data_IF_579155305452
#
_entry.id   IF_579155305452
#
_cell.length_a   1.000
_cell.length_b   1.000
_cell.length_c   1.000
_cell.angle_alpha   90.00
_cell.angle_beta   90.00
_cell.angle_gamma   90.00
#
_symmetry.space_group_name_H-M   'P 1'
#
loop_
_entity.id
_entity.type
_entity.pdbx_description
1 polymer ?
#
# COMPACT_ATOMS: atom_id res chain seq x y z
N UNK A 1 -10.46 21.85 36.08
CA UNK A 1 -11.68 22.41 35.06
C UNK A 1 -10.88 21.31 33.58
N UNK A 2 -11.58 20.63 33.12
CA UNK A 2 -11.00 19.73 32.28
C UNK A 2 -11.95 19.82 30.85
N UNK A 3 -10.44 20.03 29.84
CA UNK A 3 -10.88 20.31 28.35
C UNK A 3 -11.64 19.08 27.77
N UNK A 4 -12.45 19.15 26.97
CA UNK A 4 -13.01 17.83 26.18
C UNK A 4 -12.57 18.31 24.64
N UNK A 5 -11.52 17.56 24.26
CA UNK A 5 -11.38 17.27 22.68
C UNK A 5 -12.43 16.16 22.01
N UNK A 6 -12.70 16.79 20.62
CA UNK A 6 -13.23 16.08 19.91
C UNK A 6 -12.32 15.16 19.30
N UNK A 7 -12.91 13.66 18.96
CA UNK A 7 -12.58 12.23 18.46
C UNK A 7 -13.44 12.39 17.13
N UNK A 8 -13.01 12.02 16.22
CA UNK A 8 -14.02 11.88 15.00
C UNK A 8 -13.19 10.66 14.34
N UNK A 9 -14.81 9.23 14.79
CA UNK A 9 -13.63 7.84 14.31
C UNK A 9 -14.61 7.70 13.36
N UNK A 10 -13.54 7.06 11.85
CA UNK A 10 -14.76 6.32 10.54
C UNK A 10 -14.67 5.31 10.53
N UNK A 11 -15.13 4.12 11.42
CA UNK A 11 -15.21 2.88 10.86
C UNK A 11 -16.06 1.90 11.42
N UNK A 12 -16.65 1.25 11.04
CA UNK A 12 -17.88 0.13 11.96
C UNK A 12 -17.73 -0.90 12.24
N UNK A 13 -18.17 -1.12 13.76
CA UNK A 13 -18.91 -2.80 14.01
C UNK A 13 -19.64 -2.01 15.40
N UNK A 14 -20.87 -2.27 15.46
CA UNK A 14 -21.41 -2.33 16.95
C UNK A 14 -21.83 -1.22 17.52
N UNK A 15 -23.37 -0.78 18.01
CA UNK A 15 -23.72 0.14 18.30
C UNK A 15 -23.72 0.28 20.13
N UNK A 16 -22.10 1.48 20.60
CA UNK A 16 -21.93 1.19 21.83
C UNK A 16 -22.95 2.17 22.33
N UNK A 17 -24.29 2.23 23.43
CA UNK A 17 -24.69 3.06 23.42
C UNK A 17 -23.97 4.11 24.73
N UNK A 18 -23.25 5.40 23.98
CA UNK A 18 -22.68 6.19 24.42
C UNK A 18 -24.06 7.63 25.00
N UNK A 19 -24.29 7.95 25.84
CA UNK A 19 -25.05 8.71 27.07
C UNK A 19 -24.42 9.73 26.22
N UNK A 20 -24.72 10.41 25.03
CA UNK A 20 -24.25 12.15 24.46
C UNK A 20 -25.09 12.39 25.39
N UNK A 21 -24.61 13.16 26.66
CA UNK A 21 -24.86 14.72 26.39
C UNK A 21 -24.62 15.45 25.53
N UNK A 22 -25.47 15.92 24.67
CA UNK A 22 -25.82 16.90 23.90
C UNK A 22 -26.04 17.96 24.76
N UNK A 23 -24.59 18.40 25.28
CA UNK A 23 -24.72 19.49 25.82
C UNK A 23 -23.87 20.92 25.06
N UNK A 24 -24.43 21.89 24.49
CA UNK A 24 -24.01 22.48 23.06
C UNK A 24 -25.31 22.16 22.09
N UNK A 25 -25.82 23.13 22.07
CA UNK A 25 -26.11 23.60 20.33
C UNK A 25 -25.37 24.16 20.09
N UNK A 26 -24.23 24.44 19.07
CA UNK A 26 -22.79 24.59 18.70
C UNK A 26 -23.78 25.66 17.88
N UNK A 27 -23.23 26.91 17.62
CA UNK A 27 -23.57 27.63 16.93
C UNK A 27 -23.55 27.22 15.31
N UNK A 28 -24.25 27.91 14.38
CA UNK A 28 -23.95 27.88 12.87
C UNK A 28 -22.93 28.32 12.05
N UNK A 29 -21.94 28.74 13.22
CA UNK A 29 -20.58 28.78 12.50
C UNK A 29 -19.31 28.13 12.85
N UNK A 30 -19.97 26.68 13.34
CA UNK A 30 -18.71 25.69 13.65
C UNK A 30 -18.26 25.23 13.22
N UNK A 31 -18.58 25.01 11.66
CA UNK A 31 -18.06 24.42 10.57
C UNK A 31 -17.80 25.62 9.35
N UNK A 32 -16.66 26.12 9.28
CA UNK A 32 -16.20 27.09 8.31
C UNK A 32 -15.29 27.05 7.23
N UNK A 33 -15.24 27.67 6.28
CA UNK A 33 -14.87 27.25 5.03
C UNK A 33 -13.19 26.49 5.52
N UNK A 34 -12.61 27.95 6.41
CA UNK A 34 -11.06 27.18 6.68
C UNK A 34 -11.07 26.17 7.68
N UNK A 35 -11.91 25.55 8.32
CA UNK A 35 -11.81 23.95 9.12
C UNK A 35 -11.70 23.34 8.26
N UNK A 36 -13.04 23.18 6.95
CA UNK A 36 -13.33 22.28 5.83
C UNK A 36 -11.84 22.46 5.22
N UNK A 37 -10.86 23.43 5.09
CA UNK A 37 -10.04 23.28 4.25
C UNK A 37 -8.79 22.40 4.77
N UNK A 38 -8.61 23.00 5.92
CA UNK A 38 -7.52 22.45 6.68
C UNK A 38 -7.61 20.92 7.35
N UNK A 39 -9.08 20.18 7.23
CA UNK A 39 -9.11 18.91 7.36
C UNK A 39 -9.89 18.14 6.54
N UNK A 40 -10.13 18.38 5.20
CA UNK A 40 -10.67 17.68 4.43
C UNK A 40 -10.50 18.29 2.77
N UNK A 41 -9.36 19.14 2.32
CA UNK A 41 -9.00 19.45 1.12
C UNK A 41 -7.47 19.38 0.88
N UNK A 42 -6.66 19.07 2.30
CA UNK A 42 -5.77 18.92 2.38
C UNK A 42 -4.93 17.84 2.84
N UNK A 43 -3.67 17.02 2.64
CA UNK A 43 -3.33 15.95 3.00
C UNK A 43 -2.77 15.89 4.36
N UNK A 44 -2.70 14.99 5.34
CA UNK A 44 -2.64 14.72 6.95
C UNK A 44 -1.10 15.48 6.83
N UNK A 45 -0.89 16.59 7.97
CA UNK A 45 0.14 17.48 8.13
C UNK A 45 1.48 16.38 8.52
N UNK A 46 1.46 15.20 8.85
CA UNK A 46 2.68 14.20 9.06
C UNK A 46 2.95 13.36 7.98
N UNK A 47 3.94 13.04 7.45
CA UNK A 47 4.50 12.24 6.81
C UNK A 47 5.62 11.87 7.05
N UNK A 48 5.53 10.46 6.55
CA UNK A 48 7.04 9.84 6.78
C UNK A 48 7.66 9.03 5.35
N UNK A 49 8.06 9.72 4.84
CA UNK A 49 9.21 9.42 3.21
C UNK A 49 9.50 7.55 3.30
N UNK A 50 9.46 7.04 2.59
CA UNK A 50 9.65 5.78 3.07
C UNK A 50 11.49 5.84 2.82
N UNK A 51 11.86 4.86 3.21
CA UNK A 51 14.08 4.70 2.77
C UNK A 51 13.59 3.17 2.29
N UNK A 52 14.77 3.16 1.39
CA UNK A 52 14.62 1.98 0.48
C UNK A 52 15.86 1.20 0.84
N UNK A 53 16.81 0.23 1.46
CA UNK A 53 18.15 -0.45 1.64
C UNK A 53 18.23 -1.80 0.72
N UNK A 54 19.04 -1.69 0.36
CA UNK A 54 19.57 -2.72 -0.32
C UNK A 54 20.63 -3.81 0.30
N UNK A 55 20.41 -4.11 1.55
CA UNK A 55 20.86 -5.00 2.66
C UNK A 55 19.48 -5.57 3.27
N UNK A 56 19.15 -6.72 2.71
CA UNK A 56 18.04 -6.97 3.64
C UNK A 56 18.01 -7.60 5.10
N UNK A 57 19.79 -7.54 5.43
CA UNK A 57 19.52 -7.92 7.39
C UNK A 57 20.17 -6.40 7.43
N UNK A 58 19.86 -5.42 6.51
CA UNK A 58 20.55 -4.04 7.27
C UNK A 58 20.11 -3.61 8.40
N UNK A 59 21.53 -3.19 9.82
CA UNK A 59 21.04 -3.54 11.43
C UNK A 59 20.58 -2.14 11.45
N UNK A 60 21.46 -0.69 10.93
CA UNK A 60 21.17 0.52 11.89
C UNK A 60 20.58 1.30 10.48
N UNK A 61 19.43 2.10 10.15
CA UNK A 61 18.54 2.96 9.39
C UNK A 61 18.18 4.31 9.82
N UNK A 62 18.24 5.19 9.13
CA UNK A 62 17.45 6.63 9.34
C UNK A 62 16.36 6.86 8.42
N UNK A 63 15.58 7.64 9.31
CA UNK A 63 14.08 8.24 8.32
C UNK A 63 13.89 9.60 8.74
N UNK A 64 13.20 9.84 7.99
CA UNK A 64 12.75 11.81 8.47
C UNK A 64 11.45 11.63 8.76
N UNK A 65 10.40 12.01 9.73
CA UNK A 65 9.72 12.24 10.02
C UNK A 65 9.00 14.00 9.38
N UNK A 66 8.10 13.99 8.58
CA UNK A 66 8.31 15.85 8.14
C UNK A 66 7.38 15.85 8.56
N UNK A 67 7.01 17.06 9.09
CA UNK A 67 5.58 17.86 10.04
C UNK A 67 5.51 19.50 8.95
N UNK A 68 4.85 19.57 8.05
CA UNK A 68 4.15 20.26 7.53
C UNK A 68 3.16 21.62 8.07
N UNK A 69 3.35 22.66 8.35
CA UNK A 69 2.36 23.41 8.45
C UNK A 69 2.25 24.64 7.64
N UNK A 70 0.83 24.02 6.54
CA UNK A 70 0.40 24.79 5.33
C UNK A 70 -0.42 25.81 5.99
N UNK A 71 -0.63 26.32 7.19
CA UNK A 71 -1.77 26.99 7.34
C UNK A 71 -1.25 28.40 8.52
N UNK A 72 -2.19 29.22 8.46
CA UNK A 72 -1.54 30.65 9.41
C UNK A 72 -1.85 30.62 10.22
N UNK A 73 -2.17 29.07 11.13
CA UNK A 73 -2.33 28.58 12.02
C UNK A 73 -1.18 28.10 13.14
N UNK A 74 -0.87 28.69 14.43
CA UNK A 74 0.04 27.44 15.19
C UNK A 74 -0.46 26.30 14.68
N UNK A 75 0.62 25.57 15.17
CA UNK A 75 0.37 23.98 14.94
C UNK A 75 1.16 23.14 16.03
N UNK A 76 0.54 22.24 16.74
CA UNK A 76 1.04 21.49 17.23
C UNK A 76 0.97 20.23 17.15
N UNK A 77 2.10 19.33 17.39
CA UNK A 77 2.14 17.88 16.76
C UNK A 77 2.79 16.76 18.08
N UNK A 78 2.31 15.73 18.20
CA UNK A 78 2.83 14.66 19.11
C UNK A 78 2.62 13.55 18.71
N UNK A 79 4.24 13.37 18.53
CA UNK A 79 4.35 11.81 17.58
C UNK A 79 4.30 10.57 18.87
N UNK A 80 3.61 9.21 18.54
CA UNK A 80 3.58 8.35 19.83
C UNK A 80 4.18 7.17 19.52
N UNK A 81 5.34 6.62 19.58
CA UNK A 81 5.58 5.85 18.89
C UNK A 81 4.94 4.57 19.99
N UNK A 82 4.57 3.29 19.13
CA UNK A 82 3.55 1.59 19.71
C UNK A 82 5.33 0.84 19.85
N UNK A 83 4.92 0.62 20.67
CA UNK A 83 6.07 -0.84 21.18
C UNK A 83 6.51 -1.87 20.19
N UNK A 84 7.70 -1.93 19.65
CA UNK A 84 7.77 -3.01 18.60
C UNK A 84 8.49 -4.19 18.96
N UNK A 85 8.15 -5.07 18.59
CA UNK A 85 8.57 -6.70 19.36
C UNK A 85 9.92 -6.58 18.17
N UNK A 86 10.65 -6.56 17.35
CA UNK A 86 11.68 -6.68 16.13
C UNK A 86 12.52 -5.89 15.49
N UNK A 87 12.05 -4.62 16.04
CA UNK A 87 12.34 -3.31 15.51
C UNK A 87 12.38 -1.99 16.89
N UNK A 88 14.21 -1.98 16.91
CA UNK A 88 14.32 -1.05 17.93
C UNK A 88 14.22 0.72 17.08
N UNK A 89 13.42 1.52 17.85
CA UNK A 89 13.42 2.43 17.21
C UNK A 89 13.41 4.47 18.17
N UNK A 90 14.17 4.93 17.71
CA UNK A 90 13.65 6.53 18.60
C UNK A 90 13.65 7.30 17.62
N UNK A 91 13.00 8.54 18.28
CA UNK A 91 12.49 9.78 17.54
C UNK A 91 13.28 10.49 18.47
N UNK A 92 14.04 11.71 17.78
CA UNK A 92 14.99 13.10 18.08
C UNK A 92 13.61 14.21 19.34
N UNK A 93 12.30 13.67 18.80
CA UNK A 93 11.38 15.02 19.42
C UNK A 93 10.31 13.88 19.18
N UNK A 94 9.01 13.95 20.26
CA UNK A 94 8.08 13.49 20.09
C UNK A 94 6.95 14.85 20.26
N UNK A 95 7.08 15.92 20.76
CA UNK A 95 5.91 17.25 20.82
C UNK A 95 6.79 18.26 20.18
N UNK A 96 6.41 18.98 19.15
CA UNK A 96 6.72 19.90 18.53
C UNK A 96 5.60 20.89 18.40
N UNK A 97 6.30 22.15 18.01
CA UNK A 97 5.46 23.60 18.20
C UNK A 97 6.29 23.93 16.58
N UNK A 98 5.00 24.02 15.77
CA UNK A 98 5.61 24.11 14.25
C UNK A 98 4.99 25.29 13.57
N UNK A 99 5.76 26.43 13.22
CA UNK A 99 5.14 27.91 12.79
C UNK A 99 4.27 27.96 11.43
N UNK A 100 3.30 28.95 11.66
CA UNK A 100 2.77 29.03 10.33
C UNK A 100 3.41 29.12 9.15
N UNK A 101 2.96 28.29 8.02
CA UNK A 101 3.38 28.26 7.04
C UNK A 101 5.34 27.88 6.84
N UNK A 102 5.45 26.56 7.34
CA UNK A 102 7.29 26.17 8.14
C UNK A 102 6.93 24.35 7.79
N UNK A 103 7.69 24.46 8.01
CA UNK A 103 8.32 22.41 7.62
C UNK A 103 9.21 22.41 9.36
N UNK A 104 8.86 21.46 9.90
CA UNK A 104 9.77 20.74 10.75
C UNK A 104 10.13 19.27 10.41
N UNK A 105 11.72 18.67 11.31
CA UNK A 105 11.73 17.46 10.66
C UNK A 105 12.22 17.08 11.72
N UNK A 106 11.67 15.46 12.25
CA UNK A 106 12.28 14.80 13.36
C UNK A 106 12.51 13.53 12.56
N UNK A 107 14.10 13.68 13.22
CA UNK A 107 14.93 11.83 12.87
C UNK A 107 14.39 11.03 13.42
N UNK A 108 14.27 10.28 12.36
CA UNK A 108 13.82 9.04 13.02
C UNK A 108 14.83 7.96 13.07
N UNK A 109 15.48 7.25 14.08
CA UNK A 109 16.12 6.25 14.40
C UNK A 109 16.12 4.80 14.51
N UNK A 110 16.34 3.97 13.60
CA UNK A 110 15.50 2.44 12.88
C UNK A 110 16.56 1.71 13.22
N UNK A 111 16.63 -0.02 14.24
CA UNK A 111 17.55 -0.64 13.95
C UNK A 111 16.56 -1.95 14.58
N UNK A 112 17.36 -3.00 13.54
CA UNK A 112 17.10 -4.68 13.16
C UNK A 112 17.58 -5.25 13.61
N UNK A 113 17.78 -5.11 15.17
CA UNK A 113 18.31 -5.68 16.45
C UNK A 113 18.62 -7.42 16.37
N UNK A 114 17.17 -7.82 15.55
CA UNK A 114 17.30 -9.25 15.42
C UNK A 114 18.20 -9.69 14.13
N UNK A 115 18.57 -8.70 12.96
CA UNK A 115 18.75 -8.88 12.13
C UNK A 115 18.33 -9.43 10.99
N UNK A 116 16.78 -9.59 11.22
CA UNK A 116 15.88 -10.35 10.34
C UNK A 116 16.01 -9.72 8.99
N UNK A 117 15.07 -10.31 7.67
CA UNK A 117 15.31 -10.17 6.54
C UNK A 117 14.03 -8.97 6.81
N UNK A 118 14.13 -7.47 6.31
CA UNK A 118 13.64 -6.36 6.29
C UNK A 118 12.02 -6.73 5.77
N UNK A 119 11.71 -7.55 4.74
CA UNK A 119 10.80 -7.86 3.65
C UNK A 119 9.84 -8.12 4.79
N UNK A 120 10.25 -9.15 6.07
CA UNK A 120 9.37 -10.34 6.83
C UNK A 120 8.78 -9.73 8.25
N UNK A 121 9.89 -7.82 8.25
CA UNK A 121 9.53 -7.41 9.63
C UNK A 121 8.04 -7.16 9.74
N UNK A 122 7.58 -7.05 10.68
CA UNK A 122 6.07 -5.87 10.95
C UNK A 122 6.21 -4.58 10.74
N UNK A 123 5.46 -3.56 10.37
CA UNK A 123 5.84 -2.60 10.88
C UNK A 123 5.68 -1.56 11.84
N UNK A 124 6.02 -0.28 12.08
CA UNK A 124 6.16 0.22 13.38
C UNK A 124 5.20 1.02 13.26
N UNK A 125 4.11 1.15 14.34
CA UNK A 125 3.30 2.11 14.52
C UNK A 125 3.38 3.68 14.86
N UNK A 126 3.12 4.56 14.42
CA UNK A 126 3.21 5.69 14.97
C UNK A 126 2.03 6.96 15.01
N UNK A 127 1.56 6.92 15.94
CA UNK A 127 0.51 8.06 15.95
C UNK A 127 0.95 8.94 16.14
N UNK A 128 -0.06 9.72 15.45
CA UNK A 128 0.40 11.31 15.19
C UNK A 128 -1.30 12.01 15.51
N UNK A 129 -0.75 13.21 16.95
CA UNK A 129 -1.96 13.96 17.15
C UNK A 129 -1.37 15.24 16.76
N UNK A 130 -2.37 15.96 15.85
CA UNK A 130 -2.05 17.35 15.02
C UNK A 130 -2.95 18.28 15.61
N UNK A 131 -2.99 19.50 16.39
CA UNK A 131 -3.69 20.47 17.15
C UNK A 131 -3.42 22.13 16.63
N UNK A 132 -4.40 22.57 15.90
CA UNK A 132 -4.23 23.73 15.46
C UNK A 132 -4.94 25.01 16.47
N UNK A 133 -4.54 25.64 16.94
CA UNK A 133 -4.86 26.58 17.97
C UNK A 133 -4.97 27.61 17.49
N UNK A 134 -6.30 28.10 18.04
CA UNK A 134 -7.15 29.05 17.63
C UNK A 134 -7.54 30.05 18.70
N UNK A 135 -7.35 31.50 18.17
CA UNK A 135 -7.64 32.79 18.92
C UNK A 135 -8.97 32.54 19.49
N UNK A 136 -9.72 32.73 20.31
CA UNK A 136 -11.31 32.36 20.67
C UNK A 136 -12.13 31.61 20.08
N UNK A 137 -11.31 30.46 19.80
CA UNK A 137 -12.51 29.49 19.38
C UNK A 137 -11.40 28.10 19.90
N UNK A 138 -12.36 27.08 20.12
CA UNK A 138 -11.71 25.76 20.16
C UNK A 138 -10.81 25.05 19.14
N UNK A 139 -9.55 24.53 19.17
CA UNK A 139 -8.73 23.95 18.95
C UNK A 139 -9.19 22.83 17.75
N UNK A 140 -8.59 23.13 16.81
CA UNK A 140 -9.01 21.85 15.75
C UNK A 140 -8.10 20.66 15.99
N UNK A 141 -8.54 19.37 16.49
CA UNK A 141 -7.63 18.19 16.65
C UNK A 141 -8.13 17.43 15.76
N UNK A 142 -6.94 16.75 15.01
CA UNK A 142 -6.36 15.85 13.85
C UNK A 142 -5.60 14.50 14.10
N UNK A 143 -6.23 13.64 14.30
CA UNK A 143 -5.42 11.91 14.92
C UNK A 143 -5.06 11.00 13.62
N UNK A 144 -3.71 10.81 13.10
CA UNK A 144 -4.00 9.68 12.35
C UNK A 144 -2.68 8.43 12.86
N UNK A 145 -3.02 7.46 12.73
CA UNK A 145 -1.90 5.63 12.60
C UNK A 145 -1.38 5.86 11.84
N UNK A 146 -0.08 6.01 11.86
CA UNK A 146 0.64 5.74 10.69
C UNK A 146 1.59 4.18 10.77
N UNK A 147 1.86 3.33 9.96
CA UNK A 147 2.00 2.63 9.41
C UNK A 147 3.80 2.39 8.80
N UNK A 148 4.75 2.36 9.46
CA UNK A 148 6.15 2.78 8.80
C UNK A 148 6.86 1.41 8.68
N UNK A 149 7.38 0.98 7.71
CA UNK A 149 8.53 -0.03 7.50
C UNK A 149 9.54 0.25 6.44
N UNK A 150 11.11 0.00 6.88
CA UNK A 150 11.84 0.53 5.87
C UNK A 150 11.78 -0.49 4.68
N UNK A 151 11.71 0.14 3.25
CA UNK A 151 11.51 -1.17 2.37
C UNK A 151 13.11 -1.73 1.84
N UNK A 152 12.71 -3.01 1.70
CA UNK A 152 13.90 -3.47 0.53
C UNK A 152 13.80 -2.86 -0.47
N UNK A 153 14.90 -2.65 -1.36
CA UNK A 153 14.74 -1.87 -2.79
C UNK A 153 15.18 -3.15 -3.72
N UNK A 154 13.81 -3.40 -4.02
CA UNK A 154 13.84 -4.19 -5.40
C UNK A 154 13.92 -3.56 -6.43
N UNK A 155 15.09 -4.49 -7.37
CA UNK A 155 15.08 -4.24 -8.72
C UNK A 155 14.77 -5.17 -9.56
N UNK A 156 14.23 -4.40 -10.84
CA UNK A 156 13.86 -4.67 -12.19
C UNK A 156 15.14 -4.99 -12.78
N UNK A 157 14.73 -5.97 -13.37
CA UNK A 157 16.68 -6.39 -14.33
C UNK A 157 15.94 -6.58 -15.59
N UNK A 158 16.77 -6.44 -16.65
CA UNK A 158 16.98 -7.08 -17.80
C UNK A 158 17.17 -8.23 -17.96
N UNK A 159 15.66 -9.64 -18.64
CA UNK A 159 16.11 -10.66 -18.33
C UNK A 159 17.68 -10.93 -19.53
N UNK A 160 18.11 -12.30 -19.16
CA UNK A 160 19.00 -12.72 -20.01
C UNK A 160 18.86 -13.58 -21.62
N UNK A 161 17.72 -13.69 -21.55
CA UNK A 161 16.51 -14.24 -22.56
C UNK A 161 15.17 -12.90 -22.97
N UNK A 162 14.82 -12.50 -23.98
CA UNK A 162 13.48 -12.33 -24.52
C UNK A 162 12.25 -13.01 -23.82
N UNK A 163 11.76 -12.56 -22.31
CA UNK A 163 10.52 -13.02 -22.57
C UNK A 163 9.12 -12.88 -23.69
N UNK A 164 8.94 -14.15 -23.41
CA UNK A 164 7.48 -14.63 -24.62
C UNK A 164 6.18 -14.82 -23.78
N UNK A 165 5.67 -14.04 -23.55
CA UNK A 165 3.97 -14.36 -22.92
C UNK A 165 3.05 -14.95 -23.38
N UNK A 166 3.57 -16.26 -23.05
CA UNK A 166 2.60 -17.62 -23.55
C UNK A 166 2.57 -18.42 -22.32
N UNK A 167 2.29 -17.64 -20.57
CA UNK A 167 2.31 -18.33 -19.46
C UNK A 167 3.01 -19.12 -19.21
N UNK A 168 4.39 -19.46 -19.51
CA UNK A 168 5.39 -20.28 -18.94
C UNK A 168 6.40 -19.89 -18.62
N UNK A 169 6.97 -19.85 -17.74
CA UNK A 169 7.80 -19.60 -17.03
C UNK A 169 9.74 -19.66 -16.79
N UNK A 170 9.76 -20.74 -17.75
CA UNK A 170 11.14 -21.06 -18.56
C UNK A 170 11.82 -20.34 -18.96
N UNK A 171 11.83 -19.04 -19.30
CA UNK A 171 12.48 -17.88 -19.91
C UNK A 171 13.01 -16.61 -18.67
N UNK A 172 12.53 -16.97 -17.41
CA UNK A 172 12.89 -16.06 -16.29
C UNK A 172 13.31 -16.21 -15.37
N UNK A 173 14.78 -15.32 -15.21
CA UNK A 173 15.89 -15.62 -14.41
C UNK A 173 16.03 -14.31 -13.42
N UNK A 174 14.82 -13.88 -13.22
CA UNK A 174 14.73 -12.73 -11.82
C UNK A 174 14.90 -13.89 -10.80
N UNK A 175 15.31 -12.81 -9.88
CA UNK A 175 14.94 -13.35 -8.53
C UNK A 175 12.70 -13.18 -7.92
N UNK A 176 12.65 -14.61 -7.95
CA UNK A 176 11.16 -14.72 -7.64
C UNK A 176 11.18 -14.54 -5.85
N UNK A 177 9.91 -13.32 -5.76
CA UNK A 177 9.65 -13.39 -4.28
C UNK A 177 8.06 -13.95 -4.09
N UNK A 178 8.20 -14.43 -2.87
CA UNK A 178 7.00 -15.08 -2.48
C UNK A 178 6.27 -14.15 -1.92
N UNK A 179 4.94 -14.48 -1.64
CA UNK A 179 3.81 -13.64 -0.96
C UNK A 179 4.02 -14.28 0.46
N UNK A 180 3.77 -13.23 1.47
CA UNK A 180 4.10 -13.23 2.75
C UNK A 180 2.35 -13.42 3.23
N UNK A 181 1.86 -14.59 4.01
CA UNK A 181 0.92 -14.73 4.28
C UNK A 181 -0.32 -13.49 5.56
N UNK A 182 1.05 -13.26 6.30
CA UNK A 182 0.69 -12.15 7.48
C UNK A 182 -0.36 -10.91 7.06
N UNK A 183 -0.39 -10.57 5.59
CA UNK A 183 -1.72 -9.49 4.84
C UNK A 183 -2.54 -10.27 4.49
N UNK A 184 -2.64 -11.64 4.60
CA UNK A 184 -3.91 -12.24 4.69
C UNK A 184 -5.00 -11.21 5.04
N UNK A 185 -6.10 -11.31 4.94
CA UNK A 185 -7.42 -10.65 5.25
C UNK A 185 -8.78 -11.51 4.95
N UNK A 186 -9.03 -11.84 5.87
CA UNK A 186 -10.72 -12.75 6.32
C UNK A 186 -9.98 -13.95 6.95
N UNK A 187 -10.78 -14.78 6.40
CA UNK A 187 -11.26 -16.17 7.69
C UNK A 187 -9.81 -16.79 8.40
N UNK A 188 -9.08 -16.57 9.57
CA UNK A 188 -8.11 -18.01 9.50
C UNK A 188 -8.48 -19.30 9.51
N UNK A 189 -9.55 -19.55 9.74
CA UNK A 189 -9.55 -21.00 9.67
C UNK A 189 -9.91 -21.90 8.28
N UNK A 190 -9.82 -20.90 7.41
CA UNK A 190 -10.47 -21.80 6.28
C UNK A 190 -8.72 -21.50 4.89
N UNK A 191 -7.80 -21.02 5.99
CA UNK A 191 -6.22 -21.59 5.59
C UNK A 191 -5.66 -22.40 5.98
N UNK A 192 -5.09 -23.18 5.44
CA UNK A 192 -4.84 -24.39 5.70
C UNK A 192 -2.65 -24.93 5.68
N UNK A 193 -2.42 -23.42 4.80
CA UNK A 193 -1.17 -23.17 5.00
C UNK A 193 -0.74 -23.15 3.55
N UNK A 194 0.80 -24.00 3.49
CA UNK A 194 1.56 -23.36 2.12
C UNK A 194 0.89 -24.67 1.13
N UNK A 195 -0.12 -25.38 1.80
CA UNK A 195 -0.65 -26.51 1.06
C UNK A 195 -1.75 -26.02 0.25
N UNK A 196 -2.68 -25.33 0.85
CA UNK A 196 -3.64 -24.47 1.07
C UNK A 196 -3.59 -23.25 -0.77
N UNK A 197 -2.25 -22.52 -0.15
CA UNK A 197 -2.30 -21.47 -1.20
C UNK A 197 -0.75 -21.36 -0.47
N UNK A 198 -0.01 -20.83 -2.07
CA UNK A 198 1.22 -20.44 -2.02
C UNK A 198 1.47 -19.40 -3.12
N UNK A 199 2.00 -17.89 -3.55
CA UNK A 199 2.77 -17.30 -4.25
C UNK A 199 3.35 -17.05 -4.27
N UNK A 200 4.23 -16.76 -5.27
CA UNK A 200 5.15 -16.10 -6.13
C UNK A 200 4.95 -15.31 -7.23
N UNK A 201 5.94 -14.28 -7.36
CA UNK A 201 6.16 -13.37 -8.27
C UNK A 201 7.71 -12.97 -9.35
N UNK A 202 7.72 -12.15 -9.67
CA UNK A 202 9.32 -12.10 -10.38
C UNK A 202 8.63 -10.57 -11.33
N UNK A 203 9.53 -10.23 -11.68
CA UNK A 203 9.36 -8.39 -12.19
C UNK A 203 10.93 -8.66 -13.16
N UNK A 204 10.94 -7.95 -14.58
CA UNK A 204 12.07 -8.20 -15.47
C UNK A 204 11.64 -6.66 -16.25
N UNK A 205 12.38 -6.24 -17.29
CA UNK A 205 12.20 -5.33 -18.47
C UNK A 205 13.23 -5.32 -19.36
N UNK A 206 12.73 -5.13 -20.85
CA UNK A 206 13.06 -4.77 -21.94
C UNK A 206 12.82 -3.31 -22.31
N UNK A 207 13.37 -3.59 -23.56
CA UNK A 207 13.16 -2.24 -24.30
C UNK A 207 11.27 -1.80 -24.96
N UNK A 208 10.92 -2.91 -24.72
CA UNK A 208 9.44 -2.69 -25.31
C UNK A 208 8.45 -2.90 -24.16
N UNK A 209 8.83 -3.84 -23.01
CA UNK A 209 7.82 -3.89 -22.03
C UNK A 209 8.35 -4.18 -20.45
N UNK A 210 7.80 -4.33 -19.24
CA UNK A 210 8.07 -4.43 -18.43
C UNK A 210 7.02 -5.38 -18.06
N UNK A 211 7.64 -6.84 -17.25
CA UNK A 211 7.04 -7.97 -17.32
C UNK A 211 6.79 -8.16 -15.81
N UNK A 212 5.91 -8.85 -15.56
CA UNK A 212 5.12 -9.69 -14.61
C UNK A 212 4.73 -10.92 -14.70
N UNK A 213 5.80 -11.43 -13.91
CA UNK A 213 5.70 -13.25 -13.83
C UNK A 213 5.22 -13.46 -12.79
N UNK A 214 4.28 -14.61 -12.15
CA UNK A 214 3.35 -15.04 -11.30
C UNK A 214 2.82 -16.71 -11.38
N UNK A 215 3.84 -16.92 -10.16
CA UNK A 215 3.43 -18.45 -10.31
C UNK A 215 2.19 -18.32 -8.78
N UNK A 216 0.89 -19.27 -8.97
CA UNK A 216 -0.02 -19.64 -8.25
C UNK A 216 0.08 -20.82 -7.87
N UNK A 217 -0.01 -22.38 -6.35
CA UNK A 217 -0.62 -22.60 -6.27
C UNK A 217 -1.71 -22.88 -5.57
N UNK A 218 -3.18 -23.00 -5.89
CA UNK A 218 -4.08 -23.31 -4.83
C UNK A 218 -4.31 -24.81 -5.43
N UNK A 219 -5.72 -25.30 -4.08
CA UNK A 219 -6.11 -26.62 -3.80
C UNK A 219 -7.31 -26.83 -4.59
N UNK A 220 -7.96 -25.44 -4.96
CA UNK A 220 -9.15 -25.44 -5.41
C UNK A 220 -9.69 -24.53 -6.29
N UNK A 221 -9.81 -24.10 -7.57
CA UNK A 221 -9.94 -23.33 -8.82
C UNK A 221 -11.81 -22.99 -8.43
N UNK A 222 -11.73 -21.83 -8.03
CA UNK A 222 -13.43 -21.26 -8.07
C UNK A 222 -13.56 -20.29 -9.05
N UNK A 223 -13.84 -20.90 -10.16
CA UNK A 223 -13.97 -20.43 -11.38
C UNK A 223 -15.74 -19.77 -11.97
N UNK A 224 -15.95 -18.64 -12.24
CA UNK A 224 -17.20 -18.74 -12.46
C UNK A 224 -17.67 -17.57 -14.00
N UNK A 225 -17.40 -17.97 -14.98
CA UNK A 225 -17.25 -16.97 -15.94
C UNK A 225 -18.60 -16.35 -16.50
N UNK A 226 -19.43 -16.21 -15.73
CA UNK A 226 -20.54 -15.70 -15.84
C UNK A 226 -20.68 -14.56 -14.87
N UNK A 227 -19.83 -14.18 -13.98
CA UNK A 227 -19.68 -13.50 -12.89
C UNK A 227 -18.59 -12.56 -12.98
N UNK A 228 -18.78 -11.88 -11.92
CA UNK A 228 -17.29 -10.72 -11.71
C UNK A 228 -16.42 -11.39 -11.33
N UNK A 229 -15.18 -10.14 -12.01
CA UNK A 229 -13.88 -11.01 -11.18
C UNK A 229 -13.67 -10.97 -9.92
N UNK A 230 -14.11 -10.34 -9.23
CA UNK A 230 -14.02 -10.16 -7.41
C UNK A 230 -14.83 -11.39 -7.04
N UNK A 231 -15.48 -12.17 -7.83
CA UNK A 231 -16.42 -13.23 -7.05
C UNK A 231 -15.73 -14.43 -7.77
N UNK A 232 -14.39 -14.86 -7.85
CA UNK A 232 -13.81 -16.14 -8.35
C UNK A 232 -12.38 -15.73 -8.04
N UNK A 233 -11.37 -16.69 -8.10
CA UNK A 233 -10.37 -17.17 -8.23
C UNK A 233 -9.29 -15.70 -9.45
N UNK A 234 -8.57 -14.35 -8.89
CA UNK A 234 -8.21 -13.92 -9.82
C UNK A 234 -6.46 -13.40 -8.79
N UNK A 235 -5.62 -13.26 -10.02
CA UNK A 235 -4.09 -12.57 -9.65
C UNK A 235 -4.98 -11.11 -9.71
N UNK A 236 -4.12 -10.33 -8.76
CA UNK A 236 -4.46 -9.29 -8.50
C UNK A 236 -3.36 -7.96 -9.04
N UNK A 237 -2.96 -7.26 -9.64
CA UNK A 237 -1.51 -6.71 -10.00
C UNK A 237 -2.62 -5.02 -10.37
N UNK A 238 -1.73 -4.60 -8.84
CA UNK A 238 -1.59 -2.80 -8.60
C UNK A 238 -0.42 -2.49 -9.14
N UNK A 239 -0.95 -1.59 -10.16
CA UNK A 239 0.27 -0.54 -10.86
C UNK A 239 -0.05 0.79 -10.89
N UNK A 240 1.01 1.45 -9.94
CA UNK A 240 1.35 2.74 -10.38
C UNK A 240 2.80 3.36 -11.43
N UNK A 241 2.20 3.56 -11.71
CA UNK A 241 3.76 3.77 -13.17
C UNK A 241 4.03 5.11 -13.14
N UNK A 242 3.15 6.00 -12.18
CA UNK A 242 3.52 7.75 -11.97
C UNK A 242 5.44 8.00 -10.94
N UNK A 243 6.10 9.34 -11.34
CA UNK A 243 6.93 9.25 -10.60
C UNK A 243 7.07 8.96 -8.96
N UNK A 244 8.19 8.25 -8.74
CA UNK A 244 8.39 7.63 -7.34
C UNK A 244 7.70 8.51 -6.29
N UNK A 245 7.87 10.05 -6.21
CA UNK A 245 7.89 10.83 -5.41
C UNK A 245 6.12 10.93 -5.20
N UNK A 246 5.30 10.46 -6.24
CA UNK A 246 3.90 10.33 -6.19
C UNK A 246 2.47 9.60 -5.09
N UNK A 247 4.23 8.13 -6.62
CA UNK A 247 3.34 6.50 -6.33
C UNK A 247 4.08 5.85 -4.54
N UNK A 248 5.15 6.21 -4.12
CA UNK A 248 5.19 5.97 -2.49
C UNK A 248 4.40 6.51 -1.81
N UNK A 249 3.87 7.43 -2.07
CA UNK A 249 2.56 8.28 -0.56
C UNK A 249 1.68 7.71 -0.90
N UNK A 250 0.93 7.27 -2.37
CA UNK A 250 0.19 7.34 -2.71
C UNK A 250 -1.08 6.16 -1.79
N UNK A 251 -1.95 6.95 -1.45
CA UNK A 251 -3.16 5.89 -0.89
C UNK A 251 -4.45 5.47 -1.45
N UNK A 252 -4.10 4.91 -2.65
CA UNK A 252 -5.15 4.21 -3.33
C UNK A 252 -5.97 5.17 -4.39
N UNK A 253 -5.87 6.45 -4.29
CA UNK A 253 -6.37 7.62 -4.93
C UNK A 253 -6.45 7.32 -6.09
N UNK A 254 -6.90 7.72 -7.26
CA UNK A 254 -6.84 7.41 -8.74
C UNK A 254 -6.65 6.17 -9.56
N UNK A 255 -7.37 5.10 -8.83
CA UNK A 255 -7.50 4.05 -9.36
C UNK A 255 -8.27 4.12 -10.69
N UNK A 256 -7.99 3.12 -11.37
CA UNK A 256 -8.04 3.16 -13.11
C UNK A 256 -8.14 4.83 -13.78
N UNK A 257 -7.17 5.52 -13.33
CA UNK A 257 -7.05 6.82 -13.91
C UNK A 257 -5.93 7.21 -14.04
N UNK A 258 -5.07 6.95 -13.08
CA UNK A 258 -3.77 7.42 -12.40
C UNK A 258 -3.29 6.29 -12.05
N UNK A 259 -3.64 5.03 -12.22
CA UNK A 259 -2.67 3.99 -11.60
C UNK A 259 -3.51 2.36 -11.79
N UNK A 260 -3.27 1.84 -12.48
CA UNK A 260 -4.19 0.49 -13.26
C UNK A 260 -4.41 -1.08 -11.68
N UNK A 261 -5.02 -1.02 -11.98
CA UNK A 261 -5.98 -2.64 -11.16
C UNK A 261 -6.46 -3.39 -11.85
N UNK A 262 -5.07 -4.18 -12.37
CA UNK A 262 -5.18 -5.47 -13.56
C UNK A 262 -5.79 -6.53 -12.39
N UNK A 263 -6.94 -7.04 -12.72
CA UNK A 263 -7.98 -8.05 -12.06
C UNK A 263 -7.63 -9.48 -13.31
N UNK A 264 -6.63 -10.63 -13.25
CA UNK A 264 -6.55 -11.73 -13.71
C UNK A 264 -7.56 -12.74 -13.60
N UNK A 265 -8.42 -13.30 -14.20
CA UNK A 265 -9.06 -14.11 -14.05
C UNK A 265 -8.17 -15.76 -14.04
N UNK A 266 -8.13 -16.60 -12.99
CA UNK A 266 -7.91 -18.02 -13.23
C UNK A 266 -8.76 -18.86 -14.59
N UNK A 267 -8.28 -18.70 -15.68
CA UNK A 267 -9.09 -19.41 -16.33
C UNK A 267 -8.25 -19.49 -17.97
N UNK A 268 -8.78 -20.78 -18.73
CA UNK A 268 -7.78 -20.88 -19.97
C UNK A 268 -8.18 -19.34 -21.20
N UNK A 269 -8.97 -18.16 -20.94
CA UNK A 269 -8.86 -17.32 -21.57
C UNK A 269 -8.28 -15.78 -20.94
N UNK A 270 -7.51 -16.38 -19.68
CA UNK A 270 -6.81 -15.06 -18.92
C UNK A 270 -7.98 -14.08 -18.80
N UNK A 271 -9.15 -13.56 -18.49
CA UNK A 271 -9.98 -12.66 -19.11
C UNK A 271 -9.33 -11.79 -17.84
N UNK A 272 -8.72 -10.21 -18.48
CA UNK A 272 -8.66 -9.05 -17.75
C UNK A 272 -9.54 -8.14 -17.39
N UNK A 273 -10.40 -8.12 -16.23
CA UNK A 273 -10.94 -7.06 -15.87
C UNK A 273 -10.85 -5.46 -16.73
N UNK A 274 -11.94 -5.11 -17.33
CA UNK A 274 -12.03 -3.84 -17.88
C UNK A 274 -11.05 -3.96 -18.62
N UNK A 275 -10.82 -4.39 -19.46
CA UNK A 275 -9.61 -4.67 -20.78
C UNK A 275 -10.13 -3.54 -21.69
N UNK A 276 -10.98 -2.68 -22.28
CA UNK A 276 -11.34 -1.84 -22.86
C UNK A 276 -10.73 -0.69 -22.45
N UNK A 277 -10.63 -0.34 -20.89
CA UNK A 277 -9.87 0.86 -20.02
C UNK A 277 -8.10 0.61 -20.44
N UNK A 278 -7.96 0.08 -20.58
CA UNK A 278 -6.71 -0.38 -20.13
C UNK A 278 -5.48 0.21 -21.35
N UNK A 279 -4.07 0.59 -21.23
CA UNK A 279 -3.45 1.21 -22.16
C UNK A 279 -3.38 -0.44 -23.01
N UNK A 280 -3.54 0.75 -24.53
CA UNK A 280 -2.73 -0.50 -25.51
C UNK A 280 -1.97 -0.86 -25.02
N UNK A 281 -1.58 -2.37 -25.97
CA UNK A 281 -0.38 -3.14 -25.86
C UNK A 281 0.04 -3.73 -24.91
N UNK A 282 -0.84 -3.62 -23.76
CA UNK A 282 -0.63 -4.78 -22.62
C UNK A 282 -0.93 -6.49 -23.32
N UNK A 283 0.12 -7.13 -23.06
CA UNK A 283 0.21 -8.60 -23.47
C UNK A 283 -0.47 -9.58 -21.51
N UNK A 284 -1.12 -10.47 -21.77
CA UNK A 284 -1.04 -11.43 -20.99
C UNK A 284 -1.31 -13.13 -21.46
N UNK A 285 -1.36 -13.59 -20.68
CA UNK A 285 -1.44 -14.78 -20.91
C UNK A 285 -1.38 -15.87 -19.30
N UNK A 286 -2.83 -16.68 -19.38
CA UNK A 286 -2.48 -17.63 -18.00
C UNK A 286 -2.37 -19.16 -18.41
N UNK A 287 -1.85 -20.28 -17.53
CA UNK A 287 -1.85 -21.30 -17.59
C UNK A 287 -2.38 -21.82 -16.59
N UNK A 288 -2.95 -22.71 -16.51
CA UNK A 288 -3.37 -24.03 -15.56
C UNK A 288 -3.15 -25.28 -15.53
N UNK A 289 -2.56 -26.15 -14.76
CA UNK A 289 -2.24 -27.19 -14.66
C UNK A 289 -2.39 -28.02 -13.17
N UNK A 290 -3.33 -28.89 -12.87
CA UNK A 290 -3.82 -29.37 -12.18
C UNK A 290 -3.88 -28.20 -10.76
N UNK A 291 -3.35 -28.43 -9.77
CA UNK A 291 -3.04 -27.20 -8.66
C UNK A 291 -2.36 -25.62 -8.86
N UNK A 292 -1.44 -26.09 -9.86
CA UNK A 292 -0.29 -24.57 -10.70
C UNK A 292 -1.51 -23.89 -11.48
N UNK A 293 -1.07 -22.62 -11.45
CA UNK A 293 -1.32 -21.17 -11.84
C UNK A 293 -0.17 -20.97 -12.31
N UNK A 294 0.37 -20.42 -13.74
CA UNK A 294 1.49 -19.87 -14.24
C UNK A 294 0.71 -18.12 -14.67
N UNK A 295 1.03 -16.85 -15.05
CA UNK A 295 0.41 -16.01 -15.33
C UNK A 295 1.30 -15.21 -15.90
N UNK A 296 1.63 -14.56 -17.46
CA UNK A 296 2.33 -13.73 -17.18
C UNK A 296 1.70 -12.27 -18.08
N UNK A 297 2.19 -10.94 -17.37
CA UNK A 297 2.11 -9.74 -18.20
C UNK A 297 3.09 -8.76 -18.65
N UNK A 298 2.78 -8.31 -19.94
CA UNK A 298 3.39 -7.31 -20.32
C UNK A 298 2.64 -6.15 -20.31
N UNK A 299 3.75 -5.07 -19.67
CA UNK A 299 2.94 -3.68 -19.87
C UNK A 299 3.81 -2.84 -20.51
N UNK A 300 3.49 -1.49 -21.61
CA UNK A 300 4.65 -1.10 -22.83
C UNK A 300 5.36 -0.37 -21.94
N UNK A 301 6.59 0.21 -21.88
CA UNK A 301 7.25 0.76 -21.75
C UNK A 301 6.95 1.93 -22.21
N UNK A 302 6.23 2.57 -22.90
CA UNK A 302 5.53 3.85 -23.84
C UNK A 302 4.91 4.26 -22.71
N UNK A 303 3.47 3.26 -22.03
CA UNK A 303 3.08 3.80 -21.06
C UNK A 303 3.82 4.29 -19.65
N UNK A 304 5.07 3.52 -19.03
CA UNK A 304 5.58 4.15 -18.06
C UNK A 304 6.54 5.53 -18.62
N UNK A 305 7.36 5.53 -19.51
CA UNK A 305 7.58 6.94 -20.15
C UNK A 305 6.54 7.65 -19.72
N UNK A 306 5.15 7.82 -20.94
CA UNK A 306 3.90 8.50 -20.84
C UNK A 306 3.81 9.22 -19.08
N UNK A 307 3.35 8.09 -18.32
CA UNK A 307 3.16 8.46 -17.06
C UNK A 307 4.40 9.38 -16.06
N UNK A 308 5.74 8.70 -16.41
CA UNK A 308 6.67 9.55 -15.76
C UNK A 308 6.98 10.71 -16.32
N UNK A 309 7.13 11.50 -17.51
CA UNK A 309 7.13 12.19 -18.54
C UNK A 309 8.57 12.31 -19.26
N UNK A 310 9.34 10.94 -18.57
CA UNK A 310 10.61 10.80 -19.04
C UNK A 310 11.29 8.93 -19.49
N UNK A 311 12.19 8.43 -19.18
CA UNK A 311 12.68 7.33 -19.49
C UNK A 311 11.91 6.95 -17.77
N UNK A 312 11.53 5.99 -17.91
CA UNK A 312 11.17 5.35 -16.42
C UNK A 312 12.23 4.68 -15.62
N UNK A 313 12.04 4.95 -14.40
CA UNK A 313 13.60 4.53 -13.29
C UNK A 313 12.91 3.66 -12.13
N UNK A 314 11.48 3.92 -12.00
CA UNK A 314 11.09 2.85 -11.00
C UNK A 314 9.00 2.83 -11.22
N UNK A 315 8.58 2.14 -10.64
CA UNK A 315 7.27 1.53 -10.54
C UNK A 315 7.02 1.00 -9.22
N UNK A 316 5.64 1.59 -8.64
CA UNK A 316 5.12 0.90 -7.64
C UNK A 316 4.05 -0.19 -8.34
N UNK A 317 4.31 -1.63 -8.07
CA UNK A 317 3.65 -2.72 -8.20
C UNK A 317 3.30 -3.51 -6.63
N UNK A 318 1.81 -3.69 -6.97
CA UNK A 318 1.10 -4.44 -5.45
C UNK A 318 0.71 -5.96 -6.45
N UNK A 319 1.04 -6.92 -5.50
CA UNK A 319 0.33 -8.44 -5.54
C UNK A 319 -0.64 -8.79 -5.18
N UNK A 320 -1.44 -9.14 -5.34
CA UNK A 320 -2.07 -10.21 -4.55
C UNK A 320 -3.34 -11.56 -5.21
N UNK A 321 -3.85 -12.06 -4.68
CA UNK A 321 -4.97 -13.34 -5.13
C UNK A 321 -6.08 -13.02 -4.45
N UNK A 322 -7.39 -13.27 -4.72
CA UNK A 322 -8.67 -14.00 -4.17
C UNK A 322 -8.44 -15.17 -4.63
N UNK A 323 -8.91 -15.65 -3.46
CA UNK A 323 -8.90 -17.10 -2.99
C UNK A 323 -10.33 -17.27 -2.67
N UNK A 324 -10.65 -18.26 -3.56
CA UNK A 324 -12.21 -18.87 -3.87
C UNK A 324 -12.66 -20.16 -3.01
N UNK A 325 -12.46 -21.05 -2.24
CA UNK A 325 -12.77 -22.02 -1.98
C UNK A 325 -14.21 -22.91 -2.62
N UNK A 326 -14.56 -24.12 -2.99
CA UNK A 326 -15.97 -24.57 -3.40
C UNK A 326 -17.04 -24.22 -3.01
N UNK A 327 -17.91 -23.46 -3.78
CA UNK A 327 -19.06 -23.00 -2.93
C UNK A 327 -19.08 -21.64 -3.16
N UNK A 328 -17.87 -20.73 -2.89
CA UNK A 328 -18.10 -19.22 -3.45
C UNK A 328 -18.52 -18.47 -3.00
N UNK A 329 -18.81 -18.91 -1.20
CA UNK A 329 -19.55 -17.92 -0.40
C UNK A 329 -18.41 -16.86 0.50
N UNK A 330 -17.27 -17.76 0.33
CA UNK A 330 -15.93 -16.84 1.35
C UNK A 330 -14.55 -16.92 0.48
N UNK A 331 -14.10 -15.66 0.77
CA UNK A 331 -12.85 -15.33 0.06
C UNK A 331 -11.57 -14.90 1.05
N UNK A 332 -10.57 -15.31 0.70
CA UNK A 332 -9.21 -14.61 1.15
C UNK A 332 -8.73 -13.81 0.38
N UNK A 333 -8.23 -12.94 0.76
CA UNK A 333 -7.67 -11.80 -0.19
C UNK A 333 -6.01 -12.52 0.64
N UNK A 334 -5.07 -12.10 -0.27
CA UNK A 334 -3.82 -12.21 -0.35
C UNK A 334 -3.04 -11.27 -0.96
N UNK A 335 -2.19 -11.16 -0.23
CA UNK A 335 -1.52 -9.48 -0.33
C UNK A 335 -0.23 -9.63 -0.06
N UNK A 336 0.91 -8.81 -1.17
CA UNK A 336 2.34 -8.97 -0.33
C UNK A 336 2.65 -8.02 0.49
N UNK A 337 1.61 -6.92 0.04
CA UNK A 337 1.87 -6.13 0.98
C UNK A 337 0.03 -5.39 1.59
N UNK A 338 0.11 -4.53 2.08
CA UNK A 338 -1.29 -4.11 2.49
C UNK A 338 -1.70 -3.21 1.73
N UNK A 339 -3.11 -3.60 0.85
CA UNK A 339 -3.81 -2.83 -0.61
C UNK A 339 -3.63 -1.42 -0.29
N UNK A 340 -2.97 -0.63 -1.14
CA UNK A 340 -2.95 1.10 -0.77
C UNK A 340 -3.67 1.63 -0.71
N UNK A 341 -5.36 1.33 -0.64
CA UNK A 341 -6.34 1.45 -0.62
C UNK A 341 -7.00 1.61 0.82
N UNK A 342 -6.09 0.77 1.94
CA UNK A 342 -6.86 0.62 3.20
C UNK A 342 -5.66 1.74 3.89
N UNK A 343 -6.20 1.48 5.14
CA UNK A 343 -5.57 2.54 6.57
C UNK A 343 -4.25 1.70 6.98
N UNK A 344 -4.27 0.44 6.62
CA UNK A 344 -2.78 -0.23 6.90
C UNK A 344 -1.87 0.01 5.69
N UNK A 345 -1.98 1.18 4.58
CA UNK A 345 -1.09 1.10 3.64
C UNK A 345 0.02 1.54 4.33
N UNK A 346 1.32 0.91 3.84
CA UNK A 346 3.02 1.08 4.24
C UNK A 346 3.33 1.89 3.28
N UNK A 347 3.45 3.26 3.71
CA UNK A 347 4.11 3.64 2.36
C UNK A 347 5.59 3.05 1.76
N UNK A 348 6.08 3.80 0.40
CA UNK A 348 6.64 2.78 -0.76
C UNK A 348 6.85 1.30 -0.76
N UNK A 349 5.84 0.98 -0.07
CA UNK A 349 5.42 -0.68 -0.02
C UNK A 349 5.22 -1.02 -2.00
N UNK A 350 6.01 -2.22 -2.31
CA UNK A 350 6.00 -2.24 -3.38
C UNK A 350 6.71 -1.41 -4.90
N UNK A 351 7.47 -0.85 -4.01
CA UNK A 351 7.88 0.09 -4.89
C UNK A 351 9.58 -0.62 -5.35
N UNK A 352 9.69 -0.67 -7.21
CA UNK A 352 10.71 -1.52 -7.38
C UNK A 352 11.23 -0.04 -8.50
N UNK A 353 12.52 -0.52 -8.37
CA UNK A 353 13.61 0.30 -8.69
C UNK A 353 14.73 -0.28 -11.09
N UNK A 354 14.13 0.49 -11.78
CA UNK A 354 15.20 -0.22 -12.90
C UNK A 354 16.52 -0.36 -12.33
N UNK A 355 17.19 -1.13 -13.14
CA UNK A 355 18.53 -1.73 -13.08
C UNK A 355 19.43 -0.71 -13.97
#
# INVERSE_FOLDING_TARGET
MYLPGIIIDTGRLRPILANLLLEGIWDENVVTEEIVDLVRNRPFPVQIPPIYVSDKKQLAMAAEIKVTNDSDLPMKVKLEGINHQEIFYRMDDSILEVSPNSVEIVSLAISNVKMKDISSLSPIEIRAEVTYEKEDQPDVVMQQTMYYLPQYKYEVISPEKKIVVDGMLAEWTAEWVSLDTRYMSRNPFHYNGEEDFSMQFATAYDEDYVYVGVKVTDDDWYRNGESAHWTQDVIIVGLDARPSRISEMNNGYGRNREWLSLLLTINEEGALYESADLPDGILHQVKVNGQEATAEMAIPVSYFNKMQQQDWQSVRIGIGYYDFDEGGKERNDHMWFPAWTTAETIHGSGMMFKK
#
